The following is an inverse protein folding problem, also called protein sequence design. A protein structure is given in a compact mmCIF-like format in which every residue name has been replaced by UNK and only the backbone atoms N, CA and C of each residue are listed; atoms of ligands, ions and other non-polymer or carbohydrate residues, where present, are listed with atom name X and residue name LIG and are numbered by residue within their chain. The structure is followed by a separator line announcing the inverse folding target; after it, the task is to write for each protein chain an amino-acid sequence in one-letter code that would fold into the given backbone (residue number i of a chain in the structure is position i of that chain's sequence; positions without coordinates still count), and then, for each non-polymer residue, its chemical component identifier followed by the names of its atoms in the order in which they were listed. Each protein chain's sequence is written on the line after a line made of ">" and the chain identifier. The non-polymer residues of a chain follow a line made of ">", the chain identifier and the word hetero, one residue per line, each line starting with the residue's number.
data_IF_626661485954
#
_entry.id   IF_626661485954
#
_cell.length_a   1.000
_cell.length_b   1.000
_cell.length_c   1.000
_cell.angle_alpha   90.00
_cell.angle_beta   90.00
_cell.angle_gamma   90.00
#
_symmetry.space_group_name_H-M   'P 1'
#
loop_
_entity.id
_entity.type
_entity.pdbx_description
1 polymer ?
#
# COMPACT_ATOMS: atom_id res chain seq x y z
N UNK A 1 -54.04 -19.18 22.35
CA UNK A 1 -53.76 -18.10 23.32
C UNK A 1 -52.35 -18.20 24.22
N UNK A 2 -51.99 -16.79 24.47
CA UNK A 2 -51.09 -16.36 24.84
C UNK A 2 -49.67 -16.95 25.97
N UNK A 3 -48.97 -16.78 25.86
CA UNK A 3 -48.03 -15.86 26.35
C UNK A 3 -46.32 -15.76 26.43
N UNK A 4 -45.42 -14.70 26.00
CA UNK A 4 -43.96 -14.80 27.16
C UNK A 4 -42.97 -15.56 27.04
N UNK A 5 -41.57 -15.78 26.56
CA UNK A 5 -41.03 -14.28 26.48
C UNK A 5 -39.40 -14.91 26.75
N UNK A 6 -39.22 -13.92 25.26
CA UNK A 6 -37.79 -14.04 25.31
C UNK A 6 -37.04 -12.87 26.89
N UNK A 7 -35.87 -13.81 27.73
CA UNK A 7 -35.26 -12.79 28.41
C UNK A 7 -34.05 -13.13 28.58
N UNK A 8 -32.65 -12.72 27.75
CA UNK A 8 -31.47 -12.99 28.22
C UNK A 8 -31.06 -11.69 29.57
N UNK A 9 -30.36 -11.75 30.42
CA UNK A 9 -29.66 -12.02 31.10
C UNK A 9 -28.34 -10.99 30.88
N UNK A 10 -28.72 -9.78 30.57
CA UNK A 10 -27.60 -8.19 30.77
C UNK A 10 -26.38 -9.11 31.51
N UNK A 11 -25.31 -8.61 31.00
CA UNK A 11 -24.39 -7.80 31.96
C UNK A 11 -23.46 -6.97 30.78
N UNK A 12 -23.26 -5.42 30.93
CA UNK A 12 -22.42 -4.48 31.65
C UNK A 12 -21.18 -4.22 31.11
N UNK A 13 -20.62 -3.57 30.69
CA UNK A 13 -21.19 -1.88 31.03
C UNK A 13 -19.82 -1.43 29.85
N UNK A 14 -20.23 -0.02 28.78
CA UNK A 14 -19.48 0.59 29.47
C UNK A 14 -19.74 1.74 27.89
N UNK A 15 -20.31 2.86 28.63
CA UNK A 15 -20.99 4.43 27.76
C UNK A 15 -19.81 5.29 27.03
N UNK A 16 -20.60 5.43 25.81
CA UNK A 16 -20.10 6.81 25.06
C UNK A 16 -21.14 7.68 25.17
N UNK A 17 -21.41 8.88 25.24
CA UNK A 17 -22.33 9.62 25.61
C UNK A 17 -22.42 10.03 24.05
N UNK A 18 -23.22 9.62 23.42
CA UNK A 18 -23.63 10.14 21.79
C UNK A 18 -24.52 11.55 21.90
N UNK A 19 -23.81 12.45 21.92
CA UNK A 19 -24.36 13.67 21.94
C UNK A 19 -25.06 13.96 20.12
N UNK A 20 -26.62 14.08 20.38
CA UNK A 20 -26.92 14.81 18.95
C UNK A 20 -26.64 15.68 18.58
N UNK A 21 -26.05 15.50 17.08
CA UNK A 21 -26.26 16.82 16.14
C UNK A 21 -26.63 16.83 14.86
N UNK A 22 -27.95 17.24 14.52
CA UNK A 22 -28.84 17.79 13.89
C UNK A 22 -27.79 17.73 12.11
N UNK A 23 -28.86 17.66 10.98
CA UNK A 23 -28.59 17.88 10.09
C UNK A 23 -28.11 19.63 9.61
N UNK A 24 -26.92 19.86 9.74
CA UNK A 24 -26.60 21.72 9.19
C UNK A 24 -26.58 21.37 7.61
N UNK A 25 -27.75 22.09 6.85
CA UNK A 25 -27.56 22.31 5.56
C UNK A 25 -26.34 23.48 5.88
N UNK A 26 -25.24 23.06 5.38
CA UNK A 26 -24.09 24.04 4.68
C UNK A 26 -23.54 23.73 3.35
N UNK A 27 -24.02 24.41 2.27
CA UNK A 27 -23.06 24.66 0.85
C UNK A 27 -22.74 25.66 1.59
N UNK A 28 -20.85 25.63 1.10
CA UNK A 28 -20.06 26.46 0.83
C UNK A 28 -18.74 25.79 0.09
N UNK A 29 -18.49 25.98 -0.94
CA UNK A 29 -17.17 26.03 -1.66
C UNK A 29 -16.38 26.63 -0.89
N UNK A 30 -15.06 26.48 -0.26
CA UNK A 30 -13.72 26.79 -0.94
C UNK A 30 -12.74 26.19 -0.11
N UNK A 31 -11.56 26.11 -1.47
CA UNK A 31 -10.01 26.46 -0.67
C UNK A 31 -9.82 25.38 0.74
N UNK A 32 -9.83 23.83 0.84
CA UNK A 32 -9.14 23.60 2.08
C UNK A 32 -7.71 22.83 1.68
N UNK A 33 -7.18 23.56 1.70
CA UNK A 33 -5.38 23.43 1.90
C UNK A 33 -5.52 22.38 2.75
N UNK A 34 -5.32 21.02 2.35
CA UNK A 34 -5.34 20.01 3.13
C UNK A 34 -3.90 19.95 3.71
N UNK A 35 -3.60 19.92 5.27
CA UNK A 35 -2.28 20.12 5.89
C UNK A 35 -1.46 18.66 5.23
N UNK A 36 -0.43 18.75 4.98
CA UNK A 36 0.51 18.11 4.01
C UNK A 36 0.94 16.65 4.94
N UNK A 37 0.38 16.69 6.90
CA UNK A 37 -0.17 15.38 7.43
C UNK A 37 -0.77 14.73 7.20
N UNK A 38 -1.97 14.91 6.52
CA UNK A 38 -2.93 14.02 6.25
C UNK A 38 -2.81 13.20 4.46
N UNK A 39 -1.79 13.64 3.97
CA UNK A 39 -1.80 13.04 2.66
C UNK A 39 -2.14 11.09 2.99
N UNK A 40 -3.17 10.64 2.89
CA UNK A 40 -4.02 9.59 3.40
C UNK A 40 -2.76 8.88 2.02
N UNK A 41 -3.24 7.28 2.41
CA UNK A 41 -2.62 6.24 1.18
C UNK A 41 -2.70 6.49 0.06
N UNK A 42 -3.82 6.83 -0.45
CA UNK A 42 -4.96 7.51 -1.37
C UNK A 42 -4.65 8.67 -2.31
N UNK A 43 -3.28 9.77 -1.52
CA UNK A 43 -3.14 10.83 -2.30
C UNK A 43 -2.91 10.33 -4.00
N UNK A 44 -2.23 9.10 -4.18
CA UNK A 44 -1.59 9.21 -5.71
C UNK A 44 -2.29 8.30 -6.16
N UNK A 45 -4.16 8.25 -5.92
CA UNK A 45 -4.32 7.04 -6.70
C UNK A 45 -4.75 7.45 -8.12
N UNK A 46 -4.55 8.91 -8.59
CA UNK A 46 -4.93 9.12 -9.98
C UNK A 46 -3.47 9.17 -10.81
N UNK A 47 -2.50 8.98 -10.53
CA UNK A 47 -1.10 8.33 -10.89
C UNK A 47 -0.33 7.13 -10.71
N UNK A 48 -1.08 6.58 -9.64
CA UNK A 48 -0.86 4.90 -9.93
C UNK A 48 -0.86 3.90 -11.15
N UNK A 49 0.14 3.63 -11.42
CA UNK A 49 0.33 2.81 -12.67
C UNK A 49 1.07 1.58 -11.92
N UNK A 50 0.63 0.03 -12.99
CA UNK A 50 1.06 -1.34 -12.63
C UNK A 50 2.27 -0.88 -13.05
N UNK A 51 3.27 -2.12 -13.04
CA UNK A 51 4.37 -2.31 -13.51
C UNK A 51 4.21 -4.05 -13.99
N UNK A 52 4.25 -4.11 -15.45
CA UNK A 52 4.11 -4.91 -16.08
C UNK A 52 5.15 -6.50 -15.45
N UNK A 53 6.48 -5.63 -15.48
CA UNK A 53 7.59 -6.79 -15.35
C UNK A 53 7.40 -7.07 -13.31
N UNK A 54 6.41 -6.34 -12.57
CA UNK A 54 6.79 -6.77 -11.69
C UNK A 54 5.85 -8.17 -11.37
N UNK A 55 6.29 -8.94 -10.19
CA UNK A 55 6.48 -10.23 -9.71
C UNK A 55 5.76 -9.75 -8.04
N UNK A 56 4.84 -10.69 -7.51
CA UNK A 56 4.63 -10.80 -6.17
C UNK A 56 5.72 -10.89 -5.62
N UNK A 57 6.04 -10.76 -4.04
CA UNK A 57 7.16 -11.26 -3.49
C UNK A 57 7.11 -12.56 -2.93
N UNK A 58 7.56 -13.57 -3.40
CA UNK A 58 7.49 -15.08 -2.93
C UNK A 58 7.45 -15.44 -1.21
N UNK A 59 6.62 -16.20 -0.79
CA UNK A 59 6.72 -16.47 0.44
C UNK A 59 7.99 -16.55 1.32
N UNK A 60 7.68 -16.44 2.45
CA UNK A 60 9.19 -15.65 3.07
C UNK A 60 10.25 -16.72 3.27
N UNK A 61 9.67 -17.90 3.42
CA UNK A 61 10.67 -18.90 3.96
C UNK A 61 11.35 -19.29 2.24
N UNK A 62 11.09 -19.10 1.13
CA UNK A 62 11.81 -19.06 0.00
C UNK A 62 12.73 -17.47 -0.59
N UNK A 63 12.88 -16.87 0.92
CA UNK A 63 13.33 -15.55 0.13
C UNK A 63 14.58 -15.71 1.01
N UNK A 64 15.75 -15.21 0.40
CA UNK A 64 17.27 -15.07 0.83
C UNK A 64 17.54 -13.53 1.18
N UNK A 65 17.45 -13.23 2.52
CA UNK A 65 17.55 -11.24 3.10
C UNK A 65 19.09 -11.56 2.78
N UNK A 66 19.64 -10.27 2.34
CA UNK A 66 20.37 -9.64 2.03
C UNK A 66 20.97 -8.70 3.52
N UNK A 67 22.16 -9.13 4.42
CA UNK A 67 22.02 -8.26 6.00
C UNK A 67 22.60 -6.72 5.12
N UNK A 68 23.42 -6.91 4.07
CA UNK A 68 23.28 -5.24 3.15
C UNK A 68 22.77 -5.05 2.14
N UNK A 69 22.12 -4.21 2.03
CA UNK A 69 21.21 -3.81 0.98
C UNK A 69 22.14 -3.30 -0.38
N UNK A 70 22.23 -3.91 -1.87
CA UNK A 70 23.12 -3.94 -2.96
C UNK A 70 22.37 -2.49 -4.08
N UNK A 71 23.12 -1.77 -4.40
CA UNK A 71 22.93 -0.79 -4.96
C UNK A 71 23.00 -1.44 -6.35
N UNK A 72 21.65 -1.28 -7.24
CA UNK A 72 21.39 -2.25 -8.69
C UNK A 72 20.19 -1.19 -9.23
N UNK A 73 21.21 -1.57 -10.65
CA UNK A 73 20.20 -0.88 -11.33
C UNK A 73 18.87 -1.78 -12.30
N UNK A 74 17.70 -1.20 -11.68
CA UNK A 74 16.65 -2.20 -12.07
C UNK A 74 15.65 -1.74 -13.72
N UNK A 75 15.41 -2.34 -14.81
CA UNK A 75 14.48 -2.40 -15.72
C UNK A 75 13.04 -2.53 -15.29
N UNK A 76 12.50 -1.69 -15.02
CA UNK A 76 10.85 -1.57 -14.77
C UNK A 76 9.85 -1.46 -16.14
N UNK A 77 9.06 -1.70 -16.17
CA UNK A 77 8.07 -1.55 -17.53
C UNK A 77 6.81 -1.44 -16.81
N UNK A 78 6.07 0.03 -17.09
CA UNK A 78 5.17 0.93 -16.65
C UNK A 78 4.14 0.36 -17.34
N UNK A 79 3.00 0.24 -17.03
CA UNK A 79 1.39 -0.07 -18.25
C UNK A 79 1.53 1.23 -18.94
N UNK A 80 1.83 2.64 -18.61
CA UNK A 80 1.68 3.26 -19.59
C UNK A 80 2.80 4.41 -20.22
N UNK A 81 3.71 4.04 -19.49
CA UNK A 81 5.20 4.93 -19.70
C UNK A 81 6.27 4.00 -20.70
N UNK A 82 5.99 2.91 -20.26
CA UNK A 82 6.80 1.76 -20.62
C UNK A 82 7.79 1.53 -20.06
N UNK A 83 8.95 1.05 -20.68
CA UNK A 83 10.33 0.41 -20.01
C UNK A 83 11.01 2.01 -19.51
N UNK A 84 11.22 1.87 -18.48
CA UNK A 84 12.22 2.82 -17.43
C UNK A 84 13.69 2.23 -17.20
N UNK A 85 14.81 2.28 -16.72
CA UNK A 85 15.39 2.41 -16.05
C UNK A 85 15.49 2.72 -14.52
N UNK A 86 15.62 2.20 -13.13
CA UNK A 86 15.22 3.17 -11.66
C UNK A 86 16.96 2.54 -11.20
N UNK A 87 17.43 3.61 -10.52
CA UNK A 87 18.73 3.36 -9.65
C UNK A 87 17.63 2.84 -8.25
N UNK A 88 18.09 1.98 -7.44
CA UNK A 88 17.39 1.26 -6.67
C UNK A 88 18.52 0.31 -5.46
N UNK A 89 17.62 -0.23 -4.54
CA UNK A 89 18.66 -1.41 -3.52
C UNK A 89 18.15 -2.63 -3.58
N UNK A 90 18.54 -3.64 -4.25
CA UNK A 90 18.55 -5.20 -4.08
C UNK A 90 18.24 -5.23 -2.26
N UNK A 91 17.39 -6.06 -1.83
CA UNK A 91 17.07 -6.07 -0.62
C UNK A 91 17.52 -7.86 -0.10
N UNK A 92 17.07 -8.79 -1.34
CA UNK A 92 17.10 -10.32 -1.14
C UNK A 92 16.51 -10.90 -2.47
N UNK A 93 16.21 -12.16 -2.52
CA UNK A 93 16.15 -13.00 -3.86
C UNK A 93 15.46 -14.17 -3.51
N UNK A 94 14.95 -14.66 -4.31
CA UNK A 94 13.65 -15.85 -4.14
C UNK A 94 13.96 -16.63 -5.69
N UNK A 95 14.91 -18.10 -5.69
CA UNK A 95 14.96 -18.12 -7.55
C UNK A 95 15.74 -16.97 -8.09
N UNK A 96 15.13 -16.65 -9.25
CA UNK A 96 15.40 -15.58 -9.78
C UNK A 96 14.93 -14.58 -9.64
N UNK A 97 14.20 -14.48 -8.58
CA UNK A 97 13.42 -12.89 -8.55
C UNK A 97 14.28 -12.66 -7.49
N UNK A 98 14.70 -11.09 -7.86
CA UNK A 98 15.61 -10.01 -7.21
C UNK A 98 13.92 -9.21 -6.29
N UNK A 99 14.09 -9.45 -4.90
CA UNK A 99 13.39 -7.99 -4.13
C UNK A 99 13.99 -6.66 -4.33
N UNK A 100 13.67 -5.79 -5.01
CA UNK A 100 13.76 -4.61 -5.04
C UNK A 100 13.17 -3.71 -3.95
N UNK A 101 13.77 -2.62 -3.56
CA UNK A 101 13.03 -1.26 -2.67
C UNK A 101 12.54 -0.63 -4.18
N UNK A 102 11.25 0.17 -4.21
CA UNK A 102 10.85 1.30 -4.84
C UNK A 102 10.30 2.24 -4.78
N UNK A 103 11.08 3.60 -4.99
CA UNK A 103 10.56 4.84 -4.06
C UNK A 103 10.16 5.42 -5.08
N UNK A 104 9.00 5.31 -5.72
CA UNK A 104 7.87 5.66 -7.34
C UNK A 104 6.53 5.91 -6.59
N UNK A 105 6.22 7.70 -6.70
CA UNK A 105 4.90 7.74 -6.50
C UNK A 105 3.75 7.04 -7.18
N UNK A 106 4.69 6.94 -8.45
CA UNK A 106 3.66 5.91 -9.49
C UNK A 106 2.96 4.46 -9.03
N UNK A 107 3.96 3.93 -8.38
CA UNK A 107 3.93 2.54 -7.88
C UNK A 107 3.18 2.36 -6.39
N UNK A 108 1.95 1.78 -6.26
CA UNK A 108 1.57 1.10 -5.05
C UNK A 108 2.70 0.57 -4.01
N UNK A 109 3.17 -0.29 -4.22
CA UNK A 109 4.23 -1.01 -3.92
C UNK A 109 5.49 -0.50 -3.40
N UNK A 110 5.94 -0.69 -2.55
CA UNK A 110 7.03 -0.54 -1.64
C UNK A 110 8.13 -1.51 -2.30
N UNK A 111 7.95 -2.88 -2.37
CA UNK A 111 8.69 -3.55 -2.63
C UNK A 111 8.22 -4.47 -3.71
N UNK A 112 8.95 -4.48 -4.76
CA UNK A 112 8.55 -5.94 -5.81
C UNK A 112 9.44 -7.01 -6.13
N UNK A 113 9.47 -8.07 -6.49
CA UNK A 113 10.35 -8.83 -7.28
C UNK A 113 10.06 -8.76 -8.36
N UNK A 114 11.13 -8.49 -9.16
CA UNK A 114 11.67 -8.62 -10.50
C UNK A 114 12.86 -9.49 -11.01
N UNK A 115 12.90 -10.18 -12.21
CA UNK A 115 13.67 -11.14 -13.34
C UNK A 115 14.93 -10.58 -12.50
N UNK A 116 16.05 -11.44 -12.37
CA UNK A 116 17.38 -11.16 -12.16
C UNK A 116 18.11 -10.63 -14.06
N UNK A 117 16.98 -11.17 -14.71
CA UNK A 117 17.41 -10.67 -15.98
C UNK A 117 17.39 -9.14 -16.26
N UNK A 118 16.59 -8.34 -15.84
CA UNK A 118 16.11 -7.06 -15.38
C UNK A 118 17.33 -6.23 -14.73
N UNK A 119 17.96 -6.81 -13.88
CA UNK A 119 18.57 -6.00 -12.78
C UNK A 119 19.73 -6.26 -13.15
N UNK A 120 20.89 -4.99 -12.86
CA UNK A 120 22.16 -4.93 -13.51
C UNK A 120 22.72 -4.62 -12.07
N UNK A 121 24.08 -5.07 -11.43
CA UNK A 121 24.83 -4.45 -10.71
C UNK A 121 25.59 -3.50 -10.81
N UNK A 122 25.59 -2.32 -10.24
CA UNK A 122 26.77 -1.46 -9.95
C UNK A 122 28.00 -1.54 -9.44
#
# INVERSE_FOLDING_TARGET
>A
MATAAESGVNRQKNGYSRRVVGPSSQTDSVDATVPPSQVTWHAHREVWERIVNAHDVPERRRQHELTTPIPVRVRLVWQRDGAEFVDTLALGWAGQLVRVQLRDVRSRAAYIGVHAEHVVCR
#
